data_IF_344300857146
#
_entry.id   IF_344300857146
#
_cell.length_a   1.000
_cell.length_b   1.000
_cell.length_c   1.000
_cell.angle_alpha   90.00
_cell.angle_beta   90.00
_cell.angle_gamma   90.00
#
_symmetry.space_group_name_H-M   'P 1'
#
loop_
_entity.id
_entity.type
_entity.pdbx_description
1 polymer ?
#
# COMPACT_ATOMS: atom_id res chain seq x y z
N UNK A 1 -3.58 3.45 -10.73
CA UNK A 1 -3.62 4.61 -9.93
C UNK A 1 -4.90 5.62 -9.70
N UNK A 2 -5.55 5.91 -9.41
CA UNK A 2 -7.13 6.62 -9.75
C UNK A 2 -7.79 7.48 -8.02
N UNK A 3 -8.26 8.51 -8.36
CA UNK A 3 -9.20 8.80 -7.40
C UNK A 3 -10.10 8.04 -7.09
N UNK A 4 -10.57 7.56 -6.42
CA UNK A 4 -11.55 6.92 -5.35
C UNK A 4 -12.30 6.96 -4.15
N UNK A 5 -13.71 7.15 -4.34
CA UNK A 5 -14.43 7.62 -3.10
C UNK A 5 -14.35 6.65 -2.08
N UNK A 6 -13.97 7.00 -0.85
CA UNK A 6 -14.02 6.09 0.41
C UNK A 6 -14.48 6.98 1.60
N UNK A 7 -15.57 5.92 2.17
CA UNK A 7 -16.10 6.42 3.37
C UNK A 7 -15.66 6.28 4.38
N UNK A 8 -15.00 6.74 5.75
CA UNK A 8 -15.07 6.64 6.64
C UNK A 8 -15.26 7.52 8.02
N UNK A 9 -15.49 7.12 9.07
CA UNK A 9 -15.26 8.57 10.13
C UNK A 9 -16.95 9.19 9.54
N UNK A 10 -17.81 8.62 8.99
CA UNK A 10 -19.20 9.24 8.65
C UNK A 10 -18.86 9.83 7.10
N UNK A 11 -17.39 10.14 6.74
CA UNK A 11 -17.65 10.79 5.66
C UNK A 11 -16.83 10.43 4.61
N UNK A 12 -17.24 10.53 3.65
CA UNK A 12 -16.67 10.60 2.43
C UNK A 12 -15.69 11.48 1.87
N UNK A 13 -14.44 10.43 0.88
CA UNK A 13 -13.40 11.39 0.55
C UNK A 13 -12.94 10.84 -0.58
N UNK A 14 -12.38 11.61 -2.08
CA UNK A 14 -12.12 11.27 -3.01
C UNK A 14 -10.17 11.13 -2.68
N UNK A 15 -9.88 9.87 -2.29
CA UNK A 15 -8.58 9.13 -1.64
C UNK A 15 -7.79 8.96 -3.20
N UNK A 16 -6.76 8.64 -3.05
CA UNK A 16 -5.81 7.71 -4.39
C UNK A 16 -5.71 6.54 -4.30
N UNK A 17 -6.07 5.90 -4.93
CA UNK A 17 -6.09 4.48 -4.92
C UNK A 17 -5.66 3.43 -5.46
N UNK A 18 -5.56 2.35 -5.71
CA UNK A 18 -5.01 0.97 -7.10
C UNK A 18 -5.93 0.24 -7.39
N UNK A 19 -6.58 0.50 -8.44
CA UNK A 19 -7.68 -0.19 -9.09
C UNK A 19 -8.97 -0.17 -8.10
N UNK A 20 -9.12 0.99 -7.61
CA UNK A 20 -10.47 1.11 -6.83
C UNK A 20 -10.07 0.33 -5.34
N UNK A 21 -8.94 -0.03 -4.95
CA UNK A 21 -9.60 -0.31 -3.63
C UNK A 21 -8.04 0.07 -2.80
N UNK A 22 -8.57 -0.04 -1.11
CA UNK A 22 -8.45 1.15 -0.24
C UNK A 22 -8.33 -0.39 0.93
N UNK A 23 -6.96 -1.03 1.77
CA UNK A 23 -5.91 -1.00 0.92
C UNK A 23 -5.74 -1.55 -0.65
N UNK A 24 -5.20 -1.59 -1.67
CA UNK A 24 -4.73 -1.77 -2.83
C UNK A 24 -4.26 -3.65 -2.85
N UNK A 25 -4.55 -3.64 -3.80
CA UNK A 25 -4.91 -5.58 -3.90
C UNK A 25 -3.70 -6.20 -3.35
N UNK A 26 -2.94 -7.39 -2.73
CA UNK A 26 -2.45 -8.14 -2.21
C UNK A 26 -1.27 -8.71 -3.79
N UNK A 27 -0.26 -8.50 -4.03
CA UNK A 27 0.43 -9.19 -4.67
C UNK A 27 0.79 -10.65 -4.08
N UNK A 28 0.60 -11.49 -4.93
CA UNK A 28 1.09 -13.23 -4.27
C UNK A 28 1.75 -13.79 -5.39
N UNK A 29 3.10 -13.86 -4.80
CA UNK A 29 4.32 -14.21 -5.74
C UNK A 29 5.13 -15.85 -4.81
N UNK A 30 5.85 -16.44 -5.91
CA UNK A 30 6.53 -17.25 -5.17
C UNK A 30 8.39 -17.01 -5.31
N UNK A 31 9.31 -17.15 -4.49
CA UNK A 31 10.46 -17.71 -4.70
C UNK A 31 10.89 -17.69 -5.68
N UNK A 32 11.97 -16.98 -6.71
CA UNK A 32 12.22 -17.24 -7.95
C UNK A 32 10.71 -16.54 -9.33
N UNK A 33 10.17 -16.05 -8.76
CA UNK A 33 9.05 -15.56 -9.74
C UNK A 33 9.67 -13.94 -10.19
N UNK A 34 9.08 -13.49 -11.64
CA UNK A 34 9.92 -12.56 -12.12
C UNK A 34 8.17 -11.66 -11.85
N UNK A 35 8.45 -10.31 -11.55
CA UNK A 35 6.73 -9.47 -11.51
C UNK A 35 7.17 -8.84 -12.09
N UNK A 36 5.84 -8.30 -12.99
CA UNK A 36 5.74 -7.55 -13.84
C UNK A 36 4.44 -6.52 -13.78
N UNK A 37 4.54 -5.02 -13.24
CA UNK A 37 3.52 -4.63 -12.95
C UNK A 37 3.63 -3.27 -13.99
N UNK A 38 2.65 -3.04 -14.52
CA UNK A 38 2.14 -1.73 -15.65
C UNK A 38 1.47 -1.00 -14.78
N UNK A 39 1.87 0.06 -14.00
CA UNK A 39 1.12 1.29 -13.25
C UNK A 39 1.29 2.18 -13.82
N UNK A 40 -0.26 2.78 -14.23
CA UNK A 40 -0.84 3.79 -15.11
C UNK A 40 -1.73 4.41 -14.00
N UNK A 41 -1.20 6.58 -13.99
CA UNK A 41 -1.45 6.84 -13.34
C UNK A 41 -3.02 7.60 -13.92
N UNK A 42 -3.76 7.06 -13.23
CA UNK A 42 -4.98 8.23 -13.81
C UNK A 42 -5.30 9.42 -12.38
N UNK A 43 -4.38 8.94 -11.50
CA UNK A 43 -4.88 10.38 -10.49
C UNK A 43 -4.66 11.54 -10.79
N UNK A 44 -4.40 12.78 -9.66
CA UNK A 44 -4.41 14.05 -9.83
C UNK A 44 -2.68 14.13 -9.63
N UNK A 45 -1.98 13.46 -9.05
CA UNK A 45 -0.41 13.60 -8.49
C UNK A 45 0.23 12.57 -8.68
N UNK A 46 1.24 13.08 -9.00
CA UNK A 46 2.83 12.48 -9.74
C UNK A 46 2.63 11.33 -8.75
N UNK A 47 3.49 9.86 -8.75
CA UNK A 47 3.24 8.92 -8.46
C UNK A 47 4.61 7.88 -8.62
N UNK A 48 4.99 7.14 -7.79
CA UNK A 48 6.03 5.95 -7.80
C UNK A 48 5.59 5.14 -7.12
N UNK A 49 5.53 3.78 -7.26
CA UNK A 49 5.68 2.68 -6.34
C UNK A 49 6.91 1.91 -5.80
N UNK A 50 7.03 1.61 -4.71
CA UNK A 50 8.10 0.92 -4.35
C UNK A 50 7.43 -0.42 -3.72
N UNK A 51 8.64 -1.33 -3.58
CA UNK A 51 8.40 -2.71 -3.53
C UNK A 51 9.39 -2.74 -2.14
N UNK A 52 8.83 -2.38 -1.22
CA UNK A 52 9.31 -2.58 0.04
C UNK A 52 9.86 -3.71 0.51
N UNK A 53 11.34 -4.09 1.19
CA UNK A 53 12.25 -5.13 1.70
C UNK A 53 12.73 -6.13 0.37
N UNK A 54 12.14 -5.75 -0.87
CA UNK A 54 12.53 -6.30 -2.14
C UNK A 54 13.95 -5.99 -2.21
N UNK A 55 14.87 -6.71 -2.69
CA UNK A 55 16.76 -6.70 -3.10
C UNK A 55 16.56 -5.98 -4.26
N UNK A 56 15.89 -5.75 -5.18
CA UNK A 56 16.13 -5.13 -6.44
C UNK A 56 17.82 -5.40 -6.53
N UNK A 57 17.94 -6.11 -6.90
CA UNK A 57 19.17 -7.29 -7.18
C UNK A 57 19.07 -6.64 -8.90
N UNK A 58 20.19 -5.93 -8.94
CA UNK A 58 20.96 -5.20 -10.07
C UNK A 58 19.43 -4.20 -11.42
N UNK A 59 18.32 -4.02 -10.46
CA UNK A 59 16.83 -3.86 -11.09
C UNK A 59 16.39 -2.26 -10.61
N UNK A 60 17.24 -1.36 -9.68
CA UNK A 60 17.46 -0.25 -9.05
C UNK A 60 16.79 0.87 -9.95
N UNK A 61 16.48 0.46 -11.12
CA UNK A 61 15.37 1.33 -11.83
C UNK A 61 13.97 0.85 -11.43
N UNK A 62 13.61 -0.24 -11.08
CA UNK A 62 12.41 -0.76 -10.52
C UNK A 62 12.34 -0.55 -9.08
N UNK A 63 13.02 0.54 -8.61
CA UNK A 63 12.80 0.22 -7.12
C UNK A 63 11.96 1.20 -6.37
N UNK A 64 11.89 2.24 -7.02
CA UNK A 64 10.37 3.35 -6.89
C UNK A 64 11.00 4.61 -6.19
N UNK A 65 11.60 4.21 -5.13
CA UNK A 65 11.88 5.93 -4.49
C UNK A 65 12.07 7.65 -5.33
N UNK A 66 10.84 8.01 -5.68
CA UNK A 66 10.74 9.55 -6.14
C UNK A 66 11.98 10.54 -6.27
N UNK A 67 13.03 10.71 -7.32
CA UNK A 67 14.26 11.62 -7.19
C UNK A 67 15.37 10.93 -7.12
N UNK A 68 15.36 9.43 -6.28
CA UNK A 68 16.39 8.65 -6.35
C UNK A 68 16.40 7.83 -7.34
N UNK A 69 15.82 6.82 -7.41
CA UNK A 69 16.26 5.41 -8.62
C UNK A 69 15.32 5.61 -9.59
N UNK A 70 14.04 6.88 -9.65
CA UNK A 70 13.29 7.21 -11.17
C UNK A 70 12.81 8.52 -10.56
N UNK A 71 12.38 9.61 -11.98
CA UNK A 71 11.35 10.19 -12.11
C UNK A 71 10.07 10.09 -11.74
N UNK A 72 9.54 10.52 -11.49
CA UNK A 72 7.50 10.48 -11.06
C UNK A 72 6.99 9.91 -12.15
N UNK A 73 5.91 9.06 -12.52
CA UNK A 73 4.87 8.83 -13.10
C UNK A 73 4.11 9.93 -13.45
N UNK A 74 3.89 11.26 -14.19
CA UNK A 74 3.39 12.15 -13.81
C UNK A 74 1.23 11.14 -14.36
N UNK A 75 0.74 11.96 -14.11
CA UNK A 75 -0.75 12.02 -14.43
C UNK A 75 -0.67 11.96 -16.19
N UNK A 76 -1.70 11.06 -16.21
CA UNK A 76 -2.38 10.56 -17.79
C UNK A 76 -0.80 9.61 -18.16
N UNK A 77 0.28 9.25 -17.69
CA UNK A 77 1.38 8.56 -18.10
C UNK A 77 1.32 7.35 -17.24
N UNK A 78 1.93 6.51 -17.73
CA UNK A 78 2.43 4.61 -17.33
C UNK A 78 3.91 4.35 -17.30
N UNK A 79 4.22 3.75 -16.09
CA UNK A 79 5.36 2.61 -16.06
C UNK A 79 5.48 1.37 -15.60
N UNK A 80 6.78 0.37 -15.97
CA UNK A 80 6.35 -0.81 -16.46
C UNK A 80 7.54 -0.97 -15.11
N UNK A 81 7.02 -1.77 -14.06
CA UNK A 81 8.19 -2.75 -13.05
C UNK A 81 8.30 -3.59 -13.82
N UNK A 82 9.96 -4.12 -13.65
CA UNK A 82 9.74 -5.63 -13.93
C UNK A 82 11.55 -6.14 -13.19
N UNK A 83 11.45 -6.87 -12.38
CA UNK A 83 12.40 -6.94 -11.65
C UNK A 83 11.83 -9.16 -11.03
N UNK A 84 13.03 -9.72 -11.02
CA UNK A 84 12.94 -10.85 -9.98
C UNK A 84 13.38 -11.43 -8.74
N UNK A 85 12.41 -11.74 -8.02
CA UNK A 85 12.58 -12.11 -7.01
C UNK A 85 13.31 -13.18 -6.66
N UNK A 86 14.49 -12.59 -5.67
CA UNK A 86 15.73 -13.67 -5.60
C UNK A 86 15.98 -14.08 -3.95
N UNK A 87 15.47 -15.90 -3.54
CA UNK A 87 16.25 -16.15 -2.28
C UNK A 87 15.22 -15.03 -1.24
N UNK A 88 13.87 -14.74 -1.12
CA UNK A 88 12.80 -13.83 0.05
C UNK A 88 11.84 -14.42 -0.17
N UNK A 89 11.61 -15.05 1.09
CA UNK A 89 9.83 -15.91 0.83
C UNK A 89 9.29 -14.98 2.51
N UNK A 90 8.39 -15.15 2.55
CA UNK A 90 7.63 -14.23 3.81
C UNK A 90 6.44 -12.86 3.44
N UNK A 91 6.01 -12.23 4.44
CA UNK A 91 5.51 -11.19 4.25
C UNK A 91 6.17 -10.02 3.91
N UNK A 92 5.96 -8.77 2.64
CA UNK A 92 6.66 -7.98 2.58
C UNK A 92 5.11 -6.91 1.95
N UNK A 93 4.96 -6.03 1.51
CA UNK A 93 4.06 -5.04 1.09
C UNK A 93 4.97 -3.62 0.17
N UNK A 94 4.07 -3.39 -0.47
CA UNK A 94 4.52 -2.02 -1.55
C UNK A 94 3.52 -1.14 -1.07
N UNK A 95 4.20 0.20 -1.80
CA UNK A 95 3.44 1.33 -1.33
C UNK A 95 4.10 2.25 -1.98
N UNK A 96 3.02 3.19 -2.33
CA UNK A 96 3.71 4.88 -3.08
C UNK A 96 4.88 5.50 -1.88
N UNK A 97 5.80 5.54 -2.90
CA UNK A 97 6.89 6.55 -2.70
C UNK A 97 7.03 7.36 -2.86
N UNK A 98 6.06 8.76 -3.28
CA UNK A 98 5.68 10.15 -3.61
C UNK A 98 4.94 10.73 -2.21
N UNK A 99 5.95 11.40 -1.95
CA UNK A 99 5.20 12.33 -0.60
C UNK A 99 4.63 11.42 0.44
N UNK A 100 3.29 11.82 0.76
CA UNK A 100 2.37 11.27 1.54
C UNK A 100 1.53 10.25 1.07
N UNK A 101 1.46 9.84 -0.36
CA UNK A 101 0.49 9.05 -0.87
C UNK A 101 0.24 7.68 -0.71
N UNK A 102 1.62 7.21 0.28
CA UNK A 102 1.48 5.98 1.08
C UNK A 102 0.43 5.87 2.17
N UNK A 103 -0.08 7.12 2.94
CA UNK A 103 -0.98 6.99 3.23
C UNK A 103 -2.85 5.88 2.75
N UNK A 104 -2.61 6.07 1.80
CA UNK A 104 -3.96 5.20 0.99
C UNK A 104 -3.48 4.15 -0.41
N UNK A 105 -2.35 5.09 -1.14
CA UNK A 105 -1.59 4.09 -1.80
C UNK A 105 -0.52 2.92 -1.40
N UNK A 106 -1.00 1.61 -0.55
CA UNK A 106 -0.62 0.85 -0.63
C UNK A 106 -0.96 -0.33 -0.58
N UNK A 107 -0.38 -1.88 -0.50
CA UNK A 107 -1.16 -3.44 -0.08
C UNK A 107 -0.02 -4.12 0.10
N UNK A 108 -0.05 -5.60 0.64
CA UNK A 108 0.36 -6.85 1.00
C UNK A 108 1.35 -7.23 -0.32
N UNK A 109 2.83 -7.56 -0.15
CA UNK A 109 3.24 -8.71 -1.30
C UNK A 109 3.56 -9.80 -0.26
N UNK A 110 3.19 -11.25 -0.50
CA UNK A 110 3.39 -12.21 -0.16
C UNK A 110 4.20 -13.05 -0.90
N UNK A 111 5.42 -13.55 -0.69
CA UNK A 111 6.39 -14.36 -1.04
C UNK A 111 6.42 -15.84 -0.56
N UNK A 112 5.70 -16.98 -1.20
CA UNK A 112 5.68 -18.03 -0.74
C UNK A 112 6.91 -18.73 -1.27
N UNK A 113 6.99 -20.08 -0.70
CA UNK A 113 8.27 -20.91 -0.65
C UNK A 113 8.34 -21.22 -2.33
N UNK A 114 9.49 -21.49 -2.79
CA UNK A 114 9.65 -21.62 -4.12
C UNK A 114 9.40 -23.08 -5.07
N UNK A 115 8.64 -22.96 -6.00
CA UNK A 115 7.98 -24.43 -6.31
C UNK A 115 8.73 -25.32 -5.85
N UNK A 116 7.83 -26.51 -5.37
CA UNK A 116 8.87 -27.49 -5.13
C UNK A 116 9.60 -27.69 -3.44
N UNK A 117 9.24 -26.40 -3.02
CA UNK A 117 9.81 -26.15 -1.29
C UNK A 117 8.55 -26.20 -0.73
N UNK A 118 8.91 -26.27 0.52
CA UNK A 118 7.47 -26.12 1.64
C UNK A 118 7.94 -25.14 2.45
N UNK A 119 7.30 -24.38 3.25
CA UNK A 119 7.44 -23.98 4.50
C UNK A 119 8.43 -24.48 5.60
N UNK A 120 9.57 -24.30 6.19
CA UNK A 120 9.73 -24.43 7.69
C UNK A 120 8.72 -25.23 8.58
N UNK A 121 7.86 -24.82 8.36
CA UNK A 121 6.28 -25.49 9.91
C UNK A 121 5.12 -25.79 8.83
N UNK A 122 4.56 -26.28 9.46
CA UNK A 122 3.00 -26.91 9.05
C UNK A 122 2.29 -26.17 8.11
N UNK A 123 2.11 -26.64 7.13
CA UNK A 123 1.20 -25.45 6.21
C UNK A 123 -0.03 -25.03 6.42
N UNK A 124 -0.27 -23.79 6.81
CA UNK A 124 -1.10 -23.13 7.98
C UNK A 124 -2.69 -23.56 6.94
N UNK A 125 -3.24 -23.58 7.71
CA UNK A 125 -5.36 -23.83 6.72
C UNK A 125 -5.56 -22.05 5.99
N UNK A 126 -5.27 -21.12 6.66
CA UNK A 126 -5.45 -20.27 6.19
C UNK A 126 -4.47 -19.17 6.68
N UNK A 127 -4.50 -17.97 5.57
CA UNK A 127 -3.37 -16.88 5.92
C UNK A 127 -4.25 -15.91 5.40
N UNK A 128 -3.93 -14.59 6.26
CA UNK A 128 -4.81 -13.22 5.83
C UNK A 128 -3.43 -12.24 6.52
N UNK A 129 -3.42 -11.37 5.30
CA UNK A 129 -3.00 -10.34 5.62
C UNK A 129 -3.31 -9.54 6.46
N UNK A 130 -2.79 -8.58 7.96
CA UNK A 130 -3.22 -7.48 8.58
C UNK A 130 -2.45 -6.18 8.66
N UNK A 131 -2.77 -5.48 7.64
CA UNK A 131 -2.45 -4.20 7.71
C UNK A 131 -2.46 -3.21 8.55
N UNK A 132 -1.67 -2.64 9.20
CA UNK A 132 -2.11 -1.73 10.14
C UNK A 132 -1.97 0.03 9.78
N UNK A 133 -2.66 0.56 9.02
CA UNK A 133 -2.54 1.87 8.74
C UNK A 133 -3.05 2.95 9.74
N UNK A 134 -3.18 4.43 8.62
CA UNK A 134 -3.90 5.69 9.80
C UNK A 134 -4.88 6.05 8.56
N UNK A 135 -5.61 6.98 9.06
CA UNK A 135 -6.90 7.38 8.89
C UNK A 135 -6.87 9.13 8.56
N UNK A 136 -6.85 10.03 8.03
CA UNK A 136 -7.25 11.56 7.94
C UNK A 136 -8.28 11.81 6.92
N UNK A 137 -8.92 12.09 7.59
CA UNK A 137 -10.09 13.18 7.01
C UNK A 137 -9.88 14.36 6.31
N UNK A 138 -8.61 14.46 6.51
CA UNK A 138 -7.70 15.95 5.72
C UNK A 138 -7.11 14.82 4.64
N UNK A 139 -7.08 15.86 3.00
CA UNK A 139 -6.05 15.07 2.29
C UNK A 139 -4.58 14.77 2.47
N UNK A 140 -3.92 14.14 2.81
CA UNK A 140 -2.66 13.43 3.45
C UNK A 140 -1.64 14.26 2.76
N UNK A 141 -1.42 14.51 1.43
CA UNK A 141 -0.69 15.75 0.56
C UNK A 141 -0.68 17.20 1.21
N UNK A 142 -2.03 17.80 1.28
CA UNK A 142 -2.01 18.97 2.31
C UNK A 142 -1.85 18.88 3.34
N UNK A 143 -2.16 17.90 4.25
CA UNK A 143 -0.88 17.42 5.66
C UNK A 143 0.47 18.09 5.74
N UNK A 144 1.27 17.31 5.20
CA UNK A 144 2.30 17.23 5.06
C UNK A 144 2.90 18.63 4.06
N UNK A 145 2.39 19.43 3.38
CA UNK A 145 2.24 21.00 3.02
C UNK A 145 2.27 21.36 3.59
N UNK A 146 1.72 21.71 4.67
CA UNK A 146 1.07 22.98 5.74
C UNK A 146 2.00 22.58 6.75
N UNK A 147 2.35 21.33 7.11
CA UNK A 147 3.62 21.12 7.95
C UNK A 147 4.92 21.86 6.94
N UNK A 148 5.35 21.14 5.87
CA UNK A 148 6.45 21.72 5.15
C UNK A 148 6.36 23.32 4.83
N UNK A 149 5.16 24.38 4.78
CA UNK A 149 5.28 25.44 4.87
C UNK A 149 5.63 26.38 6.10
N UNK A 150 4.74 25.43 7.67
CA UNK A 150 4.85 26.22 8.60
C UNK A 150 5.85 25.80 9.20
N UNK A 151 6.38 24.52 9.13
CA UNK A 151 7.90 24.06 9.91
C UNK A 151 7.43 23.49 11.11
N UNK A 152 6.28 23.37 11.26
CA UNK A 152 5.72 22.68 12.20
C UNK A 152 5.42 20.79 12.44
N UNK A 153 5.06 20.41 13.03
CA UNK A 153 4.60 19.15 13.08
C UNK A 153 3.25 19.07 12.31
N UNK A 154 3.60 17.77 11.55
CA UNK A 154 2.16 17.31 10.89
C UNK A 154 0.81 16.93 11.76
N UNK A 155 -0.63 17.65 11.32
CA UNK A 155 -1.42 17.35 12.30
C UNK A 155 -1.26 15.88 12.74
N UNK A 156 -1.78 15.15 13.43
CA UNK A 156 -2.12 13.34 13.73
C UNK A 156 -3.17 13.22 13.14
N UNK A 157 -3.35 11.60 12.39
CA UNK A 157 -4.01 10.86 12.41
C UNK A 157 -5.56 10.84 13.29
N UNK A 158 -6.96 10.94 12.31
CA UNK A 158 -8.04 11.15 12.88
C UNK A 158 -8.24 9.57 13.87
N UNK A 159 -7.78 8.43 12.69
CA UNK A 159 -7.61 7.22 13.10
C UNK A 159 -6.72 6.11 12.79
N UNK A 160 -6.63 5.28 14.00
CA UNK A 160 -6.02 4.25 13.18
C UNK A 160 -6.81 2.84 12.18
N UNK A 161 -6.21 2.20 11.72
CA UNK A 161 -6.97 1.15 11.01
C UNK A 161 -5.87 -0.16 10.61
N UNK A 162 -6.59 -1.22 10.58
CA UNK A 162 -6.70 -2.44 10.23
C UNK A 162 -7.71 -2.66 8.76
N UNK A 163 -6.80 -3.17 8.00
CA UNK A 163 -7.21 -3.46 6.75
C UNK A 163 -7.96 -2.29 6.38
N UNK A 164 -7.60 -1.05 6.18
CA UNK A 164 -7.88 0.16 6.47
C UNK A 164 -9.34 0.56 7.01
N UNK A 165 -9.90 -0.38 8.06
CA UNK A 165 -10.94 0.04 8.58
C UNK A 165 -10.36 0.24 9.93
N UNK A 166 -11.27 1.31 10.54
CA UNK A 166 -11.04 2.24 11.85
C UNK A 166 -11.04 1.49 12.87
N UNK A 167 -12.35 0.50 12.79
CA UNK A 167 -13.00 -0.54 14.09
C UNK A 167 -13.89 -0.12 15.05
N UNK A 168 -14.18 -0.76 15.95
CA UNK A 168 -16.17 -0.85 16.53
C UNK A 168 -15.63 0.58 17.47
N UNK A 169 -14.50 0.96 18.02
CA UNK A 169 -14.29 1.93 18.66
C UNK A 169 -14.40 3.62 18.38
N UNK A 170 -14.61 3.89 16.49
CA UNK A 170 -14.87 5.01 16.09
C UNK A 170 -16.02 5.11 15.63
N UNK A 171 -16.72 6.38 15.37
CA UNK A 171 -18.05 6.51 14.88
C UNK A 171 -18.39 6.17 13.43
N UNK A 172 -19.48 5.50 13.38
CA UNK A 172 -19.62 5.03 11.51
C UNK A 172 -19.22 3.69 11.24
N UNK A 173 -18.15 3.04 12.31
CA UNK A 173 -17.23 2.33 11.67
C UNK A 173 -17.49 0.78 12.26
N UNK A 174 -18.21 0.29 13.19
CA UNK A 174 -18.68 -0.37 13.72
C UNK A 174 -19.39 -1.67 12.63
N UNK A 175 -19.96 -0.95 11.65
CA UNK A 175 -20.20 -1.91 10.48
C UNK A 175 -19.65 -2.24 9.38
N UNK A 176 -18.66 -3.11 9.30
CA UNK A 176 -18.14 -4.10 8.01
C UNK A 176 -17.24 -5.19 8.50
N UNK A 177 -17.10 -5.68 9.30
CA UNK A 177 -16.12 -6.50 9.77
C UNK A 177 -16.85 -7.56 8.54
N UNK A 178 -15.93 -8.54 8.14
CA UNK A 178 -16.18 -9.50 7.43
C UNK A 178 -16.15 -10.25 8.45
N UNK A 179 -17.14 -11.21 8.81
CA UNK A 179 -17.13 -12.29 9.80
C UNK A 179 -15.99 -13.52 9.97
N UNK A 180 -15.23 -13.47 8.52
CA UNK A 180 -13.70 -14.16 9.02
C UNK A 180 -12.65 -13.43 9.59
N UNK A 181 -13.18 -12.33 9.81
CA UNK A 181 -12.08 -11.13 10.60
C UNK A 181 -12.62 -10.54 11.41
N UNK A 182 -13.16 -11.48 13.02
CA UNK A 182 -13.04 -11.01 14.05
C UNK A 182 -11.91 -10.28 14.63
N UNK A 183 -11.88 -9.28 14.98
CA UNK A 183 -10.77 -8.58 16.10
C UNK A 183 -11.65 -8.33 17.19
N UNK A 184 -11.61 -8.94 17.92
CA UNK A 184 -11.46 -8.66 19.88
C UNK A 184 -9.59 -8.35 20.12
N UNK A 185 -10.26 -7.01 20.47
CA UNK A 185 -9.29 -6.53 21.10
C UNK A 185 -9.53 -6.41 22.86
#
# INVERSE_FOLDING_TARGET
VQATPVKRLCKTHNIITVNGQYPGPTLEVNNGDSLEVKVVNRGQYNVTIHWHGIRQLRTGWADGPEFVTQCPIRPGQSYTYRFTIEGQEGTLWWHAHSSWLRATVYGALIIHPKAGSSYPFTKPKRETPLMLGEWWDANPIDVVREAARTGAAPNISDAYTINGQPGDLYNCSSKGLDPSVLFII
#
